data_IF_670127847525
#
_entry.id   IF_670127847525
#
_cell.length_a   1.000
_cell.length_b   1.000
_cell.length_c   1.000
_cell.angle_alpha   90.00
_cell.angle_beta   90.00
_cell.angle_gamma   90.00
#
_symmetry.space_group_name_H-M   'P 1'
#
loop_
_entity.id
_entity.type
_entity.pdbx_description
1 polymer ?
#
# COMPACT_ATOMS: atom_id res chain seq x y z
N UNK A 1 -7.94 -41.99 -14.75
CA UNK A 1 -7.21 -42.19 -13.93
C UNK A 1 -5.71 -41.44 -14.38
N UNK A 2 -5.45 -41.49 -15.61
CA UNK A 2 -4.05 -40.92 -16.38
C UNK A 2 -4.37 -39.76 -16.25
N UNK A 3 -4.96 -38.67 -16.26
CA UNK A 3 -5.04 -37.42 -16.33
C UNK A 3 -5.59 -37.02 -15.25
N UNK A 4 -5.86 -37.73 -13.85
CA UNK A 4 -5.62 -37.20 -11.99
C UNK A 4 -3.99 -37.12 -11.78
N UNK A 5 -3.19 -38.22 -12.70
CA UNK A 5 -2.10 -38.53 -12.00
C UNK A 5 -1.39 -37.19 -12.69
N UNK A 6 -1.51 -36.88 -14.05
CA UNK A 6 -1.23 -35.75 -14.56
C UNK A 6 -0.60 -34.47 -13.34
N UNK A 7 -2.19 -34.13 -13.22
CA UNK A 7 -2.64 -32.85 -12.49
C UNK A 7 -1.60 -33.14 -11.06
N UNK A 8 -1.66 -34.37 -10.44
CA UNK A 8 -1.07 -34.77 -9.36
C UNK A 8 0.99 -34.47 -9.30
N UNK A 9 0.78 -34.43 -10.35
CA UNK A 9 2.34 -34.30 -10.99
C UNK A 9 2.73 -33.21 -11.38
N UNK A 10 1.84 -32.65 -11.84
CA UNK A 10 2.39 -31.28 -11.73
C UNK A 10 2.16 -30.45 -10.97
N UNK A 11 1.25 -30.65 -9.60
CA UNK A 11 1.07 -29.62 -8.47
C UNK A 11 2.28 -30.12 -7.44
N UNK A 12 3.05 -31.11 -7.26
CA UNK A 12 4.32 -31.89 -6.92
C UNK A 12 5.27 -31.21 -7.24
N UNK A 13 5.52 -30.63 -8.92
CA UNK A 13 6.38 -30.35 -9.39
C UNK A 13 6.56 -28.59 -9.23
N UNK A 14 5.06 -28.22 -9.14
CA UNK A 14 5.20 -26.72 -8.85
C UNK A 14 5.80 -26.41 -7.29
N UNK A 15 5.11 -27.23 -6.39
CA UNK A 15 5.72 -27.35 -5.38
C UNK A 15 7.40 -27.38 -5.16
N UNK A 16 7.67 -28.28 -6.13
CA UNK A 16 9.33 -28.58 -5.76
C UNK A 16 10.12 -27.14 -6.30
N UNK A 17 9.42 -26.48 -7.36
CA UNK A 17 10.14 -25.55 -7.69
C UNK A 17 9.81 -24.01 -6.71
N UNK A 18 8.86 -24.02 -6.32
CA UNK A 18 8.55 -22.88 -5.76
C UNK A 18 9.72 -23.16 -4.14
N UNK A 19 9.72 -24.17 -3.84
CA UNK A 19 10.87 -25.28 -2.48
C UNK A 19 12.29 -24.22 -3.03
N UNK A 20 12.64 -24.89 -4.38
CA UNK A 20 14.15 -24.72 -4.26
C UNK A 20 14.57 -23.25 -5.41
N UNK A 21 13.59 -22.15 -5.61
CA UNK A 21 13.48 -20.81 -5.53
C UNK A 21 13.86 -20.65 -4.27
N UNK A 22 12.89 -20.86 -3.43
CA UNK A 22 13.05 -20.05 -2.06
C UNK A 22 14.78 -20.96 -1.48
N UNK A 23 15.21 -21.72 -1.66
CA UNK A 23 16.41 -22.32 -1.23
C UNK A 23 17.77 -21.84 -2.35
N UNK A 24 17.61 -21.27 -3.47
CA UNK A 24 18.31 -20.88 -4.47
C UNK A 24 18.62 -19.58 -4.72
N UNK A 25 17.71 -18.62 -4.17
CA UNK A 25 17.67 -17.47 -3.96
C UNK A 25 18.56 -16.57 -3.29
N UNK A 26 18.64 -16.95 -2.33
CA UNK A 26 19.67 -16.55 -1.06
C UNK A 26 21.82 -16.90 -1.74
N UNK A 27 21.13 -17.87 -3.02
CA UNK A 27 22.95 -17.61 -3.24
C UNK A 27 23.17 -15.73 -4.00
N UNK A 28 22.27 -15.49 -4.61
CA UNK A 28 22.81 -14.45 -5.24
C UNK A 28 23.26 -13.39 -4.97
N UNK A 29 24.18 -12.71 -5.28
CA UNK A 29 24.62 -11.59 -4.39
C UNK A 29 23.70 -9.89 -4.82
N UNK A 30 22.85 -9.80 -5.55
CA UNK A 30 22.16 -8.47 -5.35
C UNK A 30 21.45 -8.82 -4.59
N UNK A 31 20.88 -7.66 -3.67
CA UNK A 31 19.82 -7.88 -2.26
C UNK A 31 18.26 -7.13 -3.63
N UNK A 32 18.56 -6.33 -4.41
CA UNK A 32 17.40 -6.20 -5.29
C UNK A 32 16.86 -7.28 -6.33
N UNK A 33 18.09 -7.83 -6.44
CA UNK A 33 17.52 -9.35 -7.07
C UNK A 33 16.97 -10.42 -6.49
N UNK A 34 17.27 -10.72 -5.55
CA UNK A 34 16.70 -10.97 -4.39
C UNK A 34 15.60 -10.83 -4.06
N UNK A 35 15.11 -9.59 -4.15
CA UNK A 35 13.59 -8.94 -3.28
C UNK A 35 12.89 -9.65 -4.54
N UNK A 36 13.09 -9.01 -5.79
CA UNK A 36 12.18 -9.71 -6.80
C UNK A 36 11.79 -10.96 -7.27
N UNK A 37 13.11 -11.78 -6.76
CA UNK A 37 12.64 -13.36 -7.01
C UNK A 37 11.98 -13.49 -5.70
N UNK A 38 11.92 -13.43 -4.80
CA UNK A 38 11.23 -13.94 -3.57
C UNK A 38 9.44 -13.19 -3.64
N UNK A 39 9.39 -12.11 -4.16
CA UNK A 39 8.14 -11.36 -4.71
C UNK A 39 7.24 -12.29 -5.93
N UNK A 40 7.91 -12.40 -6.59
CA UNK A 40 7.54 -13.47 -8.21
C UNK A 40 7.61 -14.74 -7.38
N UNK A 41 8.32 -15.54 -6.87
CA UNK A 41 8.17 -16.82 -6.44
C UNK A 41 6.90 -17.23 -5.53
N UNK A 42 7.01 -16.16 -4.67
CA UNK A 42 5.80 -15.65 -3.77
C UNK A 42 4.34 -15.60 -4.33
N UNK A 43 4.11 -15.03 -4.98
CA UNK A 43 3.25 -15.07 -5.97
C UNK A 43 2.75 -16.17 -6.79
N UNK A 44 3.62 -16.49 -7.67
CA UNK A 44 3.42 -18.27 -7.85
C UNK A 44 2.95 -19.10 -6.93
N UNK A 45 3.58 -19.25 -6.03
CA UNK A 45 3.29 -20.07 -5.09
C UNK A 45 1.75 -19.66 -4.56
N UNK A 46 1.16 -18.75 -4.42
CA UNK A 46 0.33 -18.59 -4.07
C UNK A 46 -0.84 -18.94 -5.47
N UNK A 47 -0.74 -18.61 -6.50
CA UNK A 47 -1.49 -18.67 -7.77
C UNK A 47 -1.33 -20.15 -7.64
N UNK A 48 -1.02 -20.98 -6.95
CA UNK A 48 -0.52 -22.31 -7.05
C UNK A 48 -0.88 -23.21 -5.76
N UNK A 49 -1.47 -22.62 -4.77
CA UNK A 49 -2.10 -22.78 -3.10
C UNK A 49 -1.10 -23.36 -2.60
N UNK A 50 0.21 -22.60 -2.62
CA UNK A 50 1.02 -23.16 -1.53
C UNK A 50 1.71 -21.84 -0.55
N UNK A 51 0.55 -21.64 -0.03
CA UNK A 51 0.24 -20.66 1.12
C UNK A 51 1.65 -20.39 1.96
N UNK A 52 1.63 -21.36 2.45
CA UNK A 52 3.11 -21.54 3.41
C UNK A 52 4.48 -21.37 2.69
N UNK A 53 4.61 -21.20 1.23
CA UNK A 53 5.70 -21.16 0.78
C UNK A 53 5.51 -19.53 0.08
N UNK A 54 4.30 -19.51 -0.06
CA UNK A 54 3.96 -18.03 -0.52
C UNK A 54 4.37 -16.82 0.44
N UNK A 55 3.65 -17.51 1.73
CA UNK A 55 4.45 -16.70 2.89
C UNK A 55 5.78 -16.37 3.11
N UNK A 56 6.46 -17.58 3.19
CA UNK A 56 8.15 -17.32 3.53
C UNK A 56 8.58 -17.00 2.41
N UNK A 57 8.29 -16.88 1.39
CA UNK A 57 9.00 -15.95 0.37
C UNK A 57 8.28 -14.22 0.62
N UNK A 58 7.32 -14.30 1.04
CA UNK A 58 7.24 -12.51 0.99
C UNK A 58 7.74 -12.33 2.59
N UNK A 59 7.67 -13.16 3.62
CA UNK A 59 8.53 -12.48 5.03
C UNK A 59 10.75 -12.23 4.28
N UNK A 60 10.96 -13.38 3.29
CA UNK A 60 12.05 -12.86 3.05
C UNK A 60 12.34 -11.97 2.25
N UNK A 61 11.11 -11.69 1.27
CA UNK A 61 10.97 -10.22 0.81
C UNK A 61 11.17 -9.03 1.72
N UNK A 62 9.85 -9.08 2.32
CA UNK A 62 9.94 -7.77 3.40
C UNK A 62 11.47 -7.72 4.48
N UNK A 63 11.96 -8.64 4.74
CA UNK A 63 13.08 -8.52 5.77
C UNK A 63 14.28 -8.09 4.61
N UNK A 64 14.22 -8.43 3.28
CA UNK A 64 15.40 -7.66 2.45
C UNK A 64 15.36 -6.23 2.15
N UNK A 65 14.11 -5.76 2.10
CA UNK A 65 13.93 -4.11 2.01
C UNK A 65 15.01 -3.13 2.45
N UNK A 66 15.01 -3.46 3.85
CA UNK A 66 16.34 -2.54 4.40
C UNK A 66 17.81 -2.89 3.73
N UNK A 67 17.86 -3.76 3.19
CA UNK A 67 19.69 -4.00 2.60
C UNK A 67 19.45 -3.81 1.33
N UNK A 68 18.34 -3.50 0.71
CA UNK A 68 18.44 -2.96 -0.78
C UNK A 68 19.31 -1.26 -1.02
N UNK A 69 20.69 -1.52 -1.46
CA UNK A 69 21.11 -0.03 -1.71
C UNK A 69 20.64 1.05 -2.57
N UNK A 70 20.72 2.60 -2.17
CA UNK A 70 20.34 3.02 -3.00
C UNK A 70 20.22 3.35 -4.69
N UNK A 71 21.48 2.61 -4.66
CA UNK A 71 21.95 2.54 -6.17
C UNK A 71 23.09 1.32 -6.48
N UNK A 72 23.01 0.52 -7.74
CA UNK A 72 23.30 -0.42 -8.04
C UNK A 72 24.29 -0.30 -9.43
N UNK A 73 25.54 -1.50 -9.69
CA UNK A 73 26.19 -1.36 -10.99
C UNK A 73 25.15 -2.22 -11.69
N UNK A 74 25.09 -1.92 -12.91
CA UNK A 74 23.84 -1.92 -14.12
C UNK A 74 24.48 -1.48 -15.03
N UNK A 75 24.88 -3.00 -16.06
CA UNK A 75 25.80 -2.55 -17.43
C UNK A 75 27.07 -1.51 -17.33
N UNK A 76 28.02 -1.77 -16.01
CA UNK A 76 28.69 -0.64 -16.43
C UNK A 76 28.17 0.50 -15.63
N UNK A 77 26.82 0.90 -15.41
CA UNK A 77 26.61 2.16 -15.09
C UNK A 77 25.98 2.10 -13.33
N UNK A 78 26.01 3.28 -12.88
CA UNK A 78 25.24 3.16 -11.63
C UNK A 78 24.34 3.91 -11.84
N UNK A 79 22.65 3.07 -11.42
CA UNK A 79 21.65 3.42 -11.52
C UNK A 79 21.05 3.50 -10.20
N UNK A 80 20.14 4.31 -9.81
CA UNK A 80 19.55 4.51 -8.85
C UNK A 80 18.31 3.82 -8.34
N UNK A 81 18.06 2.63 -7.32
CA UNK A 81 17.18 1.71 -7.35
C UNK A 81 15.56 2.13 -6.87
N UNK A 82 15.65 3.10 -6.08
CA UNK A 82 13.84 3.60 -6.28
C UNK A 82 12.70 3.91 -6.87
N UNK A 83 12.90 3.84 -8.73
CA UNK A 83 11.97 3.17 -9.05
C UNK A 83 11.58 1.71 -8.78
N UNK A 84 12.65 1.47 -8.76
CA UNK A 84 12.30 -0.23 -9.31
C UNK A 84 12.21 -0.82 -7.68
N UNK A 85 12.30 0.04 -6.61
CA UNK A 85 12.04 -0.72 -5.25
C UNK A 85 10.21 -0.10 -5.53
N UNK A 86 10.12 1.09 -5.55
CA UNK A 86 8.46 1.94 -5.60
C UNK A 86 7.51 0.70 -6.17
N UNK A 87 8.22 -0.28 -7.62
CA UNK A 87 7.42 -1.11 -8.47
C UNK A 87 7.02 -2.38 -7.55
N UNK A 88 8.57 -2.79 -6.73
CA UNK A 88 8.21 -3.87 -5.85
C UNK A 88 7.37 -3.77 -5.19
N UNK A 89 7.08 -2.57 -4.10
CA UNK A 89 6.62 -2.39 -3.07
C UNK A 89 5.06 -2.06 -3.10
N UNK A 90 4.85 -1.60 -4.68
CA UNK A 90 3.66 -1.33 -4.95
C UNK A 90 3.05 -2.79 -5.53
N UNK A 91 3.17 -4.01 -6.29
CA UNK A 91 3.17 -4.78 -6.56
C UNK A 91 3.07 -5.86 -5.18
N UNK A 92 4.03 -5.67 -4.52
CA UNK A 92 3.87 -6.68 -2.81
C UNK A 92 2.98 -6.27 -2.49
N UNK A 93 2.44 -4.93 -2.04
CA UNK A 93 0.94 -4.48 -1.33
C UNK A 93 -0.09 -4.85 -2.47
N UNK A 94 -0.11 -4.72 -3.58
CA UNK A 94 -1.28 -5.65 -4.38
C UNK A 94 -1.61 -6.82 -4.22
N UNK A 95 -0.22 -7.76 -3.78
CA UNK A 95 -0.16 -9.02 -3.44
C UNK A 95 -0.57 -9.38 -2.15
N UNK A 96 -0.78 -8.74 -0.91
CA UNK A 96 -1.14 -8.91 0.24
C UNK A 96 -2.65 -8.74 0.66
N UNK A 97 -3.07 -8.19 -0.57
CA UNK A 97 -4.58 -7.88 -0.77
C UNK A 97 -5.50 -9.43 -0.20
N UNK A 98 -4.74 -10.12 -1.00
CA UNK A 98 -5.50 -11.69 -1.50
C UNK A 98 -4.60 -12.47 -0.91
N UNK A 99 -3.58 -12.32 0.45
CA UNK A 99 -2.38 -13.18 0.93
C UNK A 99 -4.02 -13.69 2.13
N UNK A 100 -3.70 -14.65 1.88
CA UNK A 100 -4.65 -15.24 3.23
C UNK A 100 -3.62 -15.57 4.65
N UNK A 101 -4.14 -14.92 5.80
CA UNK A 101 -3.64 -14.86 6.99
C UNK A 101 -3.71 -16.59 7.45
N UNK A 102 -2.94 -16.96 7.98
CA UNK A 102 -2.69 -17.90 8.64
C UNK A 102 -3.67 -18.33 9.69
N UNK A 103 -4.80 -18.83 9.95
CA UNK A 103 -6.01 -18.65 10.88
C UNK A 103 -5.53 -19.67 12.22
N UNK A 104 -4.33 -20.44 12.25
CA UNK A 104 -3.96 -21.23 13.36
C UNK A 104 -2.87 -20.21 13.94
N UNK A 105 -3.00 -18.67 13.93
CA UNK A 105 -1.89 -17.63 13.95
C UNK A 105 -2.47 -16.75 15.15
N UNK A 106 -2.19 -16.60 16.19
CA UNK A 106 -2.44 -15.54 17.21
C UNK A 106 -2.54 -13.84 16.55
N UNK A 107 -2.09 -14.03 15.41
CA UNK A 107 -1.83 -12.41 14.73
C UNK A 107 -2.36 -12.74 13.20
N UNK A 108 -3.36 -11.66 13.33
CA UNK A 108 -4.36 -10.96 12.13
C UNK A 108 -3.20 -9.95 11.27
N UNK A 109 -3.67 -10.27 10.21
CA UNK A 109 -2.90 -9.46 8.70
C UNK A 109 -1.02 -9.52 9.54
N UNK A 110 -1.01 -11.01 9.63
CA UNK A 110 0.53 -10.92 10.14
C UNK A 110 1.40 -10.29 9.31
N UNK A 111 1.53 -10.94 7.60
CA UNK A 111 3.04 -10.57 6.58
C UNK A 111 2.67 -8.45 6.60
N UNK A 112 1.41 -8.38 7.11
CA UNK A 112 1.06 -6.64 6.57
C UNK A 112 2.03 -6.03 7.91
N UNK A 113 1.50 -6.60 9.30
CA UNK A 113 2.00 -6.26 10.46
C UNK A 113 3.50 -6.24 10.42
N UNK A 114 4.08 -7.05 9.51
CA UNK A 114 6.27 -7.24 9.53
C UNK A 114 6.49 -6.80 8.54
N UNK A 115 5.83 -6.09 7.75
CA UNK A 115 5.97 -5.28 6.29
C UNK A 115 5.73 -3.56 7.26
N UNK A 116 4.74 -3.11 7.75
CA UNK A 116 4.56 -1.67 8.51
C UNK A 116 5.91 -1.63 9.81
N UNK A 117 6.41 -2.80 10.52
CA UNK A 117 7.11 -2.82 11.63
C UNK A 117 8.60 -2.66 11.00
N UNK A 118 8.72 -3.16 9.45
CA UNK A 118 9.89 -2.92 8.78
C UNK A 118 10.01 -1.87 8.41
N UNK A 119 9.25 -1.38 7.88
CA UNK A 119 8.67 0.09 7.09
C UNK A 119 9.18 1.25 7.92
N UNK A 120 8.55 0.88 9.60
CA UNK A 120 9.41 1.92 10.64
C UNK A 120 10.39 1.81 11.26
N UNK A 121 11.61 0.56 10.41
CA UNK A 121 12.69 0.66 11.39
C UNK A 121 13.57 1.11 10.28
N UNK A 122 13.32 1.24 8.99
CA UNK A 122 14.22 1.88 8.13
C UNK A 122 14.64 3.50 8.38
N UNK A 123 15.24 3.94 8.09
CA UNK A 123 16.07 5.27 8.49
C UNK A 123 15.44 6.07 7.07
N UNK A 124 14.40 6.18 6.64
CA UNK A 124 14.22 6.94 5.88
C UNK A 124 13.45 8.56 5.99
N UNK A 125 14.44 9.07 4.37
CA UNK A 125 14.71 10.71 4.26
C UNK A 125 12.65 11.06 4.29
N UNK A 126 12.41 11.60 5.05
CA UNK A 126 10.38 12.11 4.98
C UNK A 126 10.20 13.04 4.02
N UNK A 127 12.14 13.54 3.44
CA UNK A 127 11.59 14.48 1.91
C UNK A 127 11.52 13.31 0.87
N UNK A 128 11.87 12.14 0.71
CA UNK A 128 12.15 11.15 -0.38
C UNK A 128 10.63 10.83 -0.85
N UNK A 129 10.03 10.90 -1.95
CA UNK A 129 8.88 10.25 -2.81
C UNK A 129 8.40 9.13 -2.21
N UNK A 130 9.25 8.41 -1.99
CA UNK A 130 9.68 6.63 -2.23
C UNK A 130 8.75 6.29 -1.01
N UNK A 131 9.16 7.15 0.21
CA UNK A 131 8.93 6.96 1.52
C UNK A 131 7.01 7.14 1.69
N UNK A 132 6.59 8.66 1.34
CA UNK A 132 5.46 9.11 1.56
C UNK A 132 4.57 8.25 0.41
N UNK A 133 5.32 8.07 -0.70
CA UNK A 133 3.99 7.16 -1.62
C UNK A 133 3.83 5.80 -1.16
N UNK A 134 4.95 5.01 -0.74
CA UNK A 134 4.84 3.96 0.04
C UNK A 134 3.78 4.17 1.23
N UNK A 135 3.64 5.17 1.94
CA UNK A 135 2.50 5.39 3.02
C UNK A 135 1.14 5.84 2.08
N UNK A 136 1.18 5.93 1.62
CA UNK A 136 -0.12 6.66 0.62
C UNK A 136 -0.39 5.13 0.10
N UNK A 137 0.56 3.91 -0.64
CA UNK A 137 -0.63 2.70 -1.18
C UNK A 137 -0.28 2.02 0.18
N UNK A 138 0.26 2.05 1.12
CA UNK A 138 0.02 1.58 2.28
C UNK A 138 -1.45 1.62 2.57
N UNK A 139 -1.75 2.57 3.11
CA UNK A 139 -3.05 3.33 3.12
C UNK A 139 -3.97 2.88 2.22
N UNK A 140 -3.79 2.81 0.80
CA UNK A 140 -4.77 2.34 -0.13
C UNK A 140 -4.76 0.96 -0.43
N UNK A 141 -3.90 0.02 0.79
CA UNK A 141 -3.92 -1.23 0.54
C UNK A 141 -5.27 -1.46 1.93
N UNK A 142 -5.06 -0.64 3.35
CA UNK A 142 -5.53 -1.00 4.15
C UNK A 142 -7.32 -0.52 4.46
N UNK A 143 -7.23 0.69 3.23
CA UNK A 143 -8.84 0.86 2.93
C UNK A 143 -9.81 -0.06 2.24
N UNK A 144 -8.34 -0.93 1.38
CA UNK A 144 -9.19 -2.17 0.43
C UNK A 144 -9.58 -3.33 1.16
N UNK A 145 -8.51 -3.32 2.12
CA UNK A 145 -8.60 -4.49 3.31
C UNK A 145 -10.25 -4.45 4.48
N UNK A 146 -10.16 -2.70 4.63
CA UNK A 146 -11.75 -3.26 5.20
C UNK A 146 -12.85 -3.21 4.43
N UNK A 147 -12.88 -3.58 3.16
CA UNK A 147 -14.27 -3.60 2.52
C UNK A 147 -14.55 -5.03 2.47
N UNK A 148 -16.01 -5.07 2.79
CA UNK A 148 -16.92 -6.83 2.39
C UNK A 148 -16.60 -7.63 1.59
N UNK A 149 -16.14 -6.96 0.06
CA UNK A 149 -15.55 -7.53 -0.44
C UNK A 149 -14.58 -6.88 -1.24
N UNK A 150 -13.50 -8.08 -1.20
CA UNK A 150 -12.20 -6.91 -1.91
C UNK A 150 -11.95 -7.09 -3.34
N UNK A 151 -11.12 -5.74 -4.05
CA UNK A 151 -11.69 -5.37 -5.55
C UNK A 151 -11.04 -6.94 -6.26
N UNK A 152 -10.63 -7.50 -6.01
CA UNK A 152 -9.88 -8.71 -6.80
C UNK A 152 -9.39 -9.93 -5.95
N UNK A 153 -9.68 -10.75 -6.81
CA UNK A 153 -9.65 -11.77 -6.51
C UNK A 153 -8.45 -12.97 -7.30
N UNK A 154 -7.84 -14.38 -6.11
CA UNK A 154 -7.88 -15.56 -7.32
C UNK A 154 -8.59 -16.55 -6.76
N UNK A 155 -9.27 -17.09 -7.92
CA UNK A 155 -10.15 -17.92 -7.71
C UNK A 155 -9.71 -19.08 -7.02
N UNK A 156 -8.72 -19.41 -6.69
CA UNK A 156 -8.57 -20.42 -6.01
C UNK A 156 -7.79 -20.38 -3.77
N UNK A 157 -7.70 -19.21 -4.25
CA UNK A 157 -7.33 -18.63 -2.93
C UNK A 157 -8.15 -17.72 -2.18
N UNK A 158 -8.66 -18.38 -0.95
CA UNK A 158 -9.02 -17.38 0.10
C UNK A 158 -8.86 -16.41 0.78
N UNK A 159 -8.83 -15.38 0.47
CA UNK A 159 -8.86 -13.98 0.60
C UNK A 159 -8.79 -13.62 1.96
N UNK A 160 -8.50 -12.60 2.83
CA UNK A 160 -8.98 -12.09 4.23
C UNK A 160 -10.25 -11.65 4.33
N UNK A 161 -10.86 -10.92 3.35
CA UNK A 161 -12.16 -10.61 3.09
C UNK A 161 -13.55 -11.64 3.11
N UNK A 162 -13.03 -13.18 2.81
CA UNK A 162 -13.93 -14.25 2.66
C UNK A 162 -13.30 -15.24 4.16
N UNK A 163 -12.19 -15.00 4.63
CA UNK A 163 -11.63 -15.55 5.65
C UNK A 163 -12.19 -15.11 6.84
N UNK A 164 -12.62 -14.18 6.86
CA UNK A 164 -13.10 -12.94 8.83
C UNK A 164 -13.88 -12.73 8.44
N UNK A 165 -14.80 -12.75 7.06
CA UNK A 165 -16.02 -12.03 6.91
C UNK A 165 -16.27 -10.68 7.13
N UNK A 166 -15.19 -9.90 7.28
CA UNK A 166 -15.11 -8.66 7.84
C UNK A 166 -15.24 -8.39 9.31
N UNK A 167 -15.55 -9.62 9.75
CA UNK A 167 -15.16 -9.61 11.55
C UNK A 167 -14.89 -8.56 12.07
N UNK A 168 -15.33 -7.54 13.17
CA UNK A 168 -15.01 -6.61 14.08
C UNK A 168 -14.06 -6.54 14.24
N UNK A 169 -12.79 -7.56 14.79
CA UNK A 169 -11.15 -7.81 15.52
C UNK A 169 -10.69 -7.10 14.49
N UNK A 170 -10.89 -7.37 12.80
CA UNK A 170 -9.82 -8.32 12.07
C UNK A 170 -9.87 -6.31 11.71
N UNK A 171 -10.97 -5.89 11.07
CA UNK A 171 -11.42 -4.63 10.58
C UNK A 171 -10.76 -3.26 12.14
N UNK A 172 -10.88 -3.81 13.21
CA UNK A 172 -10.55 -2.48 13.89
C UNK A 172 -9.04 -2.67 14.18
N UNK A 173 -8.09 -3.96 13.87
CA UNK A 173 -6.54 -4.21 13.20
C UNK A 173 -6.32 -3.16 12.06
N UNK A 174 -7.12 -3.75 11.18
CA UNK A 174 -6.17 -2.49 10.03
C UNK A 174 -6.74 -1.11 9.76
N UNK A 175 -7.77 -0.75 10.60
CA UNK A 175 -8.06 0.70 10.62
C UNK A 175 -7.49 1.65 11.66
N UNK A 176 -6.72 0.98 13.31
CA UNK A 176 -5.06 0.95 13.69
C UNK A 176 -4.06 1.60 12.76
N UNK A 177 -3.83 0.48 11.76
CA UNK A 177 -2.93 0.63 11.13
C UNK A 177 -3.27 2.09 10.25
N UNK A 178 -4.45 2.06 9.34
CA UNK A 178 -4.64 3.11 8.77
C UNK A 178 -4.67 4.37 9.58
N UNK A 179 -5.10 4.50 10.41
CA UNK A 179 -4.86 5.66 11.93
C UNK A 179 -3.27 6.06 11.72
N UNK A 180 -2.34 5.04 12.19
CA UNK A 180 -0.98 5.37 12.26
C UNK A 180 -0.31 6.05 11.00
N UNK A 181 -0.49 4.78 9.60
CA UNK A 181 -0.27 5.95 8.51
C UNK A 181 -0.62 6.86 8.11
N UNK A 182 -1.80 6.95 8.72
CA UNK A 182 -2.22 8.59 8.38
C UNK A 182 -1.16 9.96 8.84
N UNK A 183 -1.41 9.34 10.20
CA UNK A 183 -0.74 10.34 11.15
C UNK A 183 0.71 10.61 10.56
N UNK A 184 1.46 9.81 10.26
CA UNK A 184 2.75 9.85 9.91
C UNK A 184 2.67 10.81 8.65
N UNK A 185 1.94 10.32 7.25
CA UNK A 185 1.74 11.46 6.31
C UNK A 185 1.62 13.14 6.92
N UNK A 186 1.06 13.27 7.83
CA UNK A 186 0.61 14.38 8.33
C UNK A 186 1.82 14.94 8.74
N UNK A 187 3.00 14.18 9.35
CA UNK A 187 3.92 14.31 9.94
C UNK A 187 4.91 14.84 8.58
N UNK A 188 4.67 13.92 7.94
CA UNK A 188 5.61 14.35 6.26
C UNK A 188 5.17 15.68 5.93
N UNK A 189 4.06 15.69 5.49
CA UNK A 189 2.94 17.28 5.11
C UNK A 189 3.92 18.45 5.69
N UNK A 190 3.81 17.95 7.08
CA UNK A 190 4.48 19.43 8.30
C UNK A 190 6.04 19.46 7.87
N UNK A 191 7.06 18.75 7.65
CA UNK A 191 8.11 18.71 7.68
C UNK A 191 8.50 18.68 6.55
N UNK A 192 7.72 18.80 5.02
CA UNK A 192 7.79 19.13 3.50
C UNK A 192 7.80 20.74 4.04
N UNK A 193 6.82 20.80 4.58
CA UNK A 193 6.40 22.77 4.97
C UNK A 193 7.55 23.63 5.65
N UNK A 194 7.99 22.72 6.39
CA UNK A 194 9.39 23.28 7.11
C UNK A 194 10.13 23.31 6.42
N UNK A 195 10.60 22.49 5.71
CA UNK A 195 11.84 22.43 4.47
C UNK A 195 11.27 23.28 3.24
N UNK A 196 10.06 23.87 2.70
CA UNK A 196 9.99 24.99 1.83
C UNK A 196 9.87 24.23 0.58
N UNK A 197 9.16 22.58 0.59
CA UNK A 197 9.55 21.74 0.01
C UNK A 197 7.71 21.79 -0.95
N UNK A 198 7.54 22.92 -1.07
CA UNK A 198 6.11 23.25 -1.46
C UNK A 198 5.45 22.42 -2.46
N UNK A 199 5.98 22.28 -3.60
CA UNK A 199 5.86 21.52 -4.57
C UNK A 199 5.11 20.25 -4.25
N UNK A 200 6.19 19.29 -3.16
CA UNK A 200 5.96 18.09 -3.05
C UNK A 200 5.03 18.15 -1.77
N UNK A 201 5.01 19.16 -1.27
CA UNK A 201 3.50 18.97 0.46
C UNK A 201 2.03 19.72 -0.78
N UNK A 202 2.15 20.17 -1.95
CA UNK A 202 1.19 20.65 -2.29
C UNK A 202 0.95 19.18 -3.15
N UNK A 203 1.66 18.12 -3.78
CA UNK A 203 1.22 16.73 -4.39
C UNK A 203 0.64 15.80 -3.15
N UNK A 204 1.75 16.29 -2.03
CA UNK A 204 1.06 14.79 -0.90
C UNK A 204 -0.35 15.12 -0.44
N UNK A 205 -0.11 16.86 -0.43
CA UNK A 205 -1.82 17.16 0.37
C UNK A 205 -3.10 16.98 -0.68
N UNK A 206 -2.50 17.04 -1.97
CA UNK A 206 -4.27 16.66 -2.92
C UNK A 206 -4.37 14.80 -2.65
N UNK A 207 -3.00 14.47 -3.00
CA UNK A 207 -3.29 13.36 -2.99
C UNK A 207 -3.61 12.21 -1.70
N UNK A 208 -3.41 12.88 -0.76
CA UNK A 208 -3.56 12.49 0.81
C UNK A 208 -5.55 12.80 1.02
N UNK A 209 -5.91 14.52 0.23
CA UNK A 209 -7.34 14.42 0.31
C UNK A 209 -7.74 13.52 -0.49
N UNK A 210 -7.42 13.48 -1.67
CA UNK A 210 -8.23 12.55 -2.43
C UNK A 210 -8.55 11.25 -1.82
N UNK A 211 -7.95 10.89 -0.85
CA UNK A 211 -8.16 9.12 -0.18
C UNK A 211 -8.85 9.55 0.62
N UNK A 212 -8.62 10.55 1.69
CA UNK A 212 -9.64 11.05 2.74
C UNK A 212 -10.89 11.03 1.55
N UNK A 213 -11.37 11.51 0.81
CA UNK A 213 -12.69 12.13 0.56
C UNK A 213 -13.52 10.65 -0.24
N UNK A 214 -12.54 9.66 -0.84
CA UNK A 214 -12.76 8.94 -1.46
C UNK A 214 -13.66 7.46 -0.51
N UNK A 215 -12.25 7.46 0.36
CA UNK A 215 -12.67 5.96 1.62
C UNK A 215 -12.43 6.26 3.06
N UNK A 216 -12.34 7.89 3.01
CA UNK A 216 -13.03 7.95 4.74
C UNK A 216 -14.01 8.74 5.40
N UNK A 217 -14.35 7.82 6.03
CA UNK A 217 -15.68 8.02 6.83
C UNK A 217 -16.14 9.75 7.08
N UNK A 218 -16.82 10.29 6.01
CA UNK A 218 -16.89 11.73 5.86
C UNK A 218 -18.48 12.21 6.62
N UNK A 219 -18.93 11.35 7.64
CA UNK A 219 -20.01 11.03 8.79
C UNK A 219 -19.00 12.05 9.79
N UNK A 220 -18.36 11.68 10.37
CA UNK A 220 -17.15 12.38 11.08
C UNK A 220 -16.79 13.78 11.22
N UNK A 221 -16.83 14.17 11.86
CA UNK A 221 -16.27 15.54 12.03
C UNK A 221 -15.30 15.89 11.95
N UNK A 222 -14.22 14.60 12.23
CA UNK A 222 -12.45 14.76 12.76
C UNK A 222 -12.46 14.53 10.99
N UNK A 223 -12.95 13.87 10.22
CA UNK A 223 -12.63 13.41 8.83
C UNK A 223 -12.82 14.66 7.68
N UNK A 224 -14.20 15.55 7.84
CA UNK A 224 -14.21 16.67 7.44
C UNK A 224 -13.67 17.48 7.27
N UNK A 225 -12.93 18.01 9.03
CA UNK A 225 -12.09 18.41 8.94
C UNK A 225 -10.91 18.75 8.40
N UNK A 226 -9.95 17.43 8.24
CA UNK A 226 -8.80 16.84 7.80
C UNK A 226 -9.04 17.67 6.11
N UNK A 227 -10.07 16.80 5.27
CA UNK A 227 -10.09 16.89 4.51
C UNK A 227 -10.01 18.41 3.92
N UNK A 228 -10.81 19.26 4.79
CA UNK A 228 -10.84 20.72 4.07
C UNK A 228 -9.62 20.94 4.63
N UNK A 229 -8.66 21.04 5.57
CA UNK A 229 -7.59 21.76 6.42
C UNK A 229 -6.33 20.90 5.15
N UNK A 230 -6.47 19.76 4.28
CA UNK A 230 -5.52 19.00 3.44
C UNK A 230 -5.93 20.42 2.28
N UNK A 231 -7.05 20.67 2.17
CA UNK A 231 -7.75 20.95 0.95
C UNK A 231 -7.18 22.73 0.52
N UNK A 232 -7.23 23.42 1.75
CA UNK A 232 -6.44 24.57 2.25
C UNK A 232 -5.28 24.84 2.00
N UNK A 233 -4.58 23.83 2.67
CA UNK A 233 -3.11 23.61 2.37
C UNK A 233 -2.81 23.22 0.68
N UNK A 234 -3.79 23.08 0.27
CA UNK A 234 -2.84 22.91 -1.21
C UNK A 234 -3.28 24.09 -1.64
N UNK A 235 -4.31 24.66 -1.83
CA UNK A 235 -4.55 26.16 -2.01
C UNK A 235 -3.43 27.13 -2.18
N UNK A 236 -3.18 26.88 -0.73
CA UNK A 236 -2.26 27.86 -0.37
C UNK A 236 -0.74 27.56 -0.99
N UNK A 237 -0.15 26.66 -1.42
CA UNK A 237 0.88 26.39 -2.05
C UNK A 237 0.99 26.99 -3.96
N UNK A 238 -0.22 26.90 -4.48
CA UNK A 238 -0.13 26.61 -6.20
C UNK A 238 -1.32 27.71 -6.95
N UNK A 239 -0.87 28.08 -7.93
CA UNK A 239 -1.57 28.70 -9.28
C UNK A 239 -3.01 28.01 -9.33
N UNK A 240 -4.27 28.97 -9.48
CA UNK A 240 -5.71 28.53 -9.37
C UNK A 240 -6.08 27.32 -11.08
N UNK A 241 -4.97 27.01 -11.30
CA UNK A 241 -4.98 26.21 -12.76
C UNK A 241 -4.65 24.86 -12.66
N UNK A 242 -4.20 24.52 -11.63
CA UNK A 242 -4.00 22.72 -11.35
C UNK A 242 -5.36 21.46 -12.11
N UNK A 243 -5.06 21.23 -12.80
CA UNK A 243 -6.31 20.75 -13.81
C UNK A 243 -6.38 19.29 -12.54
N UNK A 244 -6.01 18.91 -11.72
CA UNK A 244 -6.03 17.70 -10.98
C UNK A 244 -7.09 18.35 -10.06
N UNK A 245 -7.00 19.50 -8.99
CA UNK A 245 -7.60 19.90 -7.84
C UNK A 245 -9.12 19.75 -8.40
N UNK A 246 -9.22 20.86 -10.24
CA UNK A 246 -10.19 21.08 -10.55
C UNK A 246 -11.12 19.70 -11.03
N UNK A 247 -10.67 18.78 -11.13
CA UNK A 247 -11.07 17.08 -11.50
C UNK A 247 -11.56 16.70 -10.29
N UNK A 248 -10.75 16.78 -8.79
CA UNK A 248 -10.95 16.14 -8.32
C UNK A 248 -12.30 17.22 -7.29
N UNK A 249 -12.35 18.48 -7.36
CA UNK A 249 -13.61 19.18 -6.98
C UNK A 249 -14.81 18.71 -7.99
N UNK A 250 -14.47 18.60 -9.10
CA UNK A 250 -16.01 18.31 -10.12
C UNK A 250 -16.26 16.56 -9.71
N UNK A 251 -15.48 15.78 -9.15
CA UNK A 251 -15.53 14.62 -8.64
C UNK A 251 -16.74 14.86 -7.10
N UNK A 252 -16.23 15.70 -6.40
CA UNK A 252 -17.05 15.94 -5.31
C UNK A 252 -18.33 16.70 -5.34
N UNK A 253 -18.52 17.20 -6.56
CA UNK A 253 -19.84 18.09 -7.13
C UNK A 253 -21.06 16.80 -7.80
N UNK A 254 -20.33 15.94 -8.41
CA UNK A 254 -20.58 14.72 -8.59
C UNK A 254 -20.98 13.89 -7.48
N UNK A 255 -20.79 13.84 -6.00
CA UNK A 255 -21.08 13.14 -5.15
C UNK A 255 -22.38 13.00 -4.64
N UNK A 256 -23.60 12.34 -4.36
CA UNK A 256 -24.90 12.38 -4.06
C UNK A 256 -24.65 12.23 -2.76
N UNK A 257 -23.59 12.18 -1.95
CA UNK A 257 -22.91 11.95 -0.41
C UNK A 257 -23.92 12.89 0.22
N UNK A 258 -24.42 13.20 1.94
CA UNK A 258 -25.14 14.36 1.93
C UNK A 258 -23.58 14.85 2.71
N UNK A 259 -22.84 14.09 3.53
CA UNK A 259 -21.55 14.54 3.86
C UNK A 259 -20.42 15.19 3.02
N UNK A 260 -20.69 14.79 1.42
CA UNK A 260 -20.00 15.28 0.23
C UNK A 260 -20.15 16.94 0.31
N UNK A 261 -21.32 17.09 -0.12
CA UNK A 261 -21.89 18.68 -0.03
C UNK A 261 -21.82 19.24 1.29
N UNK A 262 -21.74 19.01 2.05
CA UNK A 262 -21.54 19.39 3.78
C UNK A 262 -20.13 19.88 3.74
N UNK A 263 -19.03 19.59 2.94
CA UNK A 263 -17.75 19.62 2.67
C UNK A 263 -17.15 20.37 1.72
N UNK A 264 -17.97 20.28 0.46
CA UNK A 264 -18.42 21.56 -0.32
C UNK A 264 -18.57 22.93 0.07
N UNK A 265 -19.45 23.01 0.69
CA UNK A 265 -20.15 24.06 1.77
C UNK A 265 -18.96 24.52 2.66
N UNK A 266 -18.61 23.79 3.49
CA UNK A 266 -16.67 24.27 4.15
C UNK A 266 -16.26 24.99 2.90
N UNK A 267 -15.89 24.18 2.06
CA UNK A 267 -14.70 24.06 1.16
C UNK A 267 -15.06 25.73 0.52
N UNK A 268 -16.29 25.98 -0.50
CA UNK A 268 -16.51 27.01 -0.70
C UNK A 268 -16.71 28.30 0.17
N UNK A 269 -16.42 28.18 1.61
CA UNK A 269 -17.32 29.37 2.48
C UNK A 269 -15.67 29.99 3.10
N UNK A 270 -14.69 28.66 3.02
CA UNK A 270 -13.43 29.07 3.15
C UNK A 270 -12.73 30.03 2.06
N UNK A 271 -13.12 29.19 0.95
CA UNK A 271 -12.64 29.96 -0.49
C UNK A 271 -13.06 31.54 -0.39
N UNK A 272 -14.19 31.91 0.20
CA UNK A 272 -14.66 33.58 0.37
C UNK A 272 -14.06 34.68 1.02
N UNK A 273 -13.34 33.92 2.04
CA UNK A 273 -12.41 34.03 3.13
C UNK A 273 -10.90 34.66 3.21
N UNK A 274 -10.15 33.94 2.05
CA UNK A 274 -9.01 33.92 1.61
C UNK A 274 -8.65 34.80 0.32
#
# INVERSE_FOLDING_TARGET
LAARAGEARAKWLQRACAAYSFVTVPSLRCALTKAHLYLLSGQVALLNNCVGQAEANFKAFVSLIPDIPDFIMEDGQKKPTHIKVEGLLSDFLSTLLILPDNVDSNCKAYILSGFIKTMERIHWRKSEPLYYETLLRTLDLLCQMTQETYSYHIDTVLSNDKLYGSEAEFIDTIEKYATNICQELLVVLKLLGDAKETKKQYNLSLALFWRVIRRGNLEQHAMISLAANLWILSQKLQDSNNKIAKAILSALEKSDKPASHQLLQKLNETARIS
#
